data_IF_915813435816
#
_entry.id   IF_915813435816
#
_cell.length_a   1.000
_cell.length_b   1.000
_cell.length_c   1.000
_cell.angle_alpha   90.00
_cell.angle_beta   90.00
_cell.angle_gamma   90.00
#
_symmetry.space_group_name_H-M   'P 1'
#
loop_
_entity.id
_entity.type
_entity.pdbx_description
1 polymer ?
#
# COMPACT_ATOMS: atom_id res chain seq x y z
N UNK A 1 47.34 30.76 -58.11
CA UNK A 1 46.41 30.31 -57.91
C UNK A 1 45.88 30.20 -56.27
N UNK A 2 44.99 30.81 -56.04
CA UNK A 2 44.58 30.71 -54.32
C UNK A 2 43.88 29.25 -54.54
N UNK A 3 43.73 28.83 -53.44
CA UNK A 3 43.07 27.96 -52.88
C UNK A 3 42.12 28.30 -52.05
N UNK A 4 40.84 28.41 -52.16
CA UNK A 4 40.14 28.76 -50.38
C UNK A 4 39.56 27.41 -50.51
N UNK A 5 39.18 27.25 -49.16
CA UNK A 5 39.13 25.94 -48.51
C UNK A 5 37.80 26.34 -48.00
N UNK A 6 36.82 25.85 -48.66
CA UNK A 6 35.64 25.84 -47.32
C UNK A 6 35.77 25.22 -45.98
N UNK A 7 35.05 25.95 -45.68
CA UNK A 7 34.80 24.72 -44.20
C UNK A 7 33.69 23.79 -44.23
N UNK A 8 33.95 22.61 -44.06
CA UNK A 8 33.36 21.57 -43.75
C UNK A 8 32.33 21.75 -42.38
N UNK A 9 31.51 21.22 -43.06
CA UNK A 9 30.12 21.59 -42.05
C UNK A 9 30.22 21.25 -40.48
N UNK A 10 29.45 21.62 -39.88
CA UNK A 10 29.53 21.28 -38.22
C UNK A 10 28.66 19.89 -38.23
N UNK A 11 29.23 19.06 -37.83
CA UNK A 11 28.65 18.16 -37.07
C UNK A 11 28.15 18.28 -36.25
N UNK A 12 26.50 18.55 -35.97
CA UNK A 12 25.73 18.56 -35.00
C UNK A 12 26.52 17.23 -34.06
N UNK A 13 26.78 17.64 -33.41
CA UNK A 13 27.46 16.54 -32.13
C UNK A 13 25.90 15.90 -31.40
N UNK A 14 25.42 14.94 -31.53
CA UNK A 14 24.17 14.14 -30.75
C UNK A 14 25.07 14.09 -28.83
N UNK A 15 24.62 15.41 -28.62
CA UNK A 15 25.14 15.66 -27.10
C UNK A 15 23.76 14.46 -26.55
N UNK A 16 24.58 12.90 -26.33
CA UNK A 16 23.36 12.06 -25.69
C UNK A 16 23.32 12.56 -24.17
N UNK A 17 22.15 13.43 -24.33
CA UNK A 17 21.90 13.71 -22.37
C UNK A 17 21.99 12.28 -21.50
N UNK A 18 22.90 12.43 -20.81
CA UNK A 18 23.58 11.46 -19.78
C UNK A 18 21.70 11.47 -19.25
N UNK A 19 21.22 10.48 -19.47
CA UNK A 19 19.94 9.88 -18.99
C UNK A 19 20.28 9.83 -17.00
N UNK A 20 19.66 10.65 -16.28
CA UNK A 20 19.53 10.98 -14.79
C UNK A 20 19.22 9.43 -13.96
N UNK A 21 19.76 8.74 -13.09
CA UNK A 21 20.04 7.64 -12.78
C UNK A 21 18.65 7.55 -11.63
N UNK A 22 17.80 7.25 -11.06
CA UNK A 22 17.67 6.99 -9.98
C UNK A 22 17.38 5.77 -9.34
N UNK A 23 16.99 5.69 -8.06
CA UNK A 23 17.47 4.30 -7.55
C UNK A 23 16.21 4.28 -6.28
N UNK A 24 15.08 3.24 -7.07
CA UNK A 24 13.79 3.07 -6.20
C UNK A 24 13.89 2.19 -5.22
N UNK A 25 12.84 2.01 -4.26
CA UNK A 25 12.43 1.15 -3.35
C UNK A 25 11.57 0.69 -3.57
N UNK A 26 10.67 -0.45 -3.54
CA UNK A 26 9.10 -1.31 -3.23
C UNK A 26 9.02 -1.53 -2.33
N UNK A 27 7.72 -1.44 -1.90
CA UNK A 27 7.03 -2.11 -0.93
C UNK A 27 7.30 -3.64 -0.68
N UNK A 28 7.05 -4.50 0.87
CA UNK A 28 7.40 -5.82 0.62
C UNK A 28 5.94 -6.37 0.77
N UNK A 29 5.37 -6.14 0.00
CA UNK A 29 3.59 -6.62 0.02
C UNK A 29 3.60 -6.98 -1.92
N UNK A 30 3.21 -7.98 -1.72
CA UNK A 30 2.83 -8.12 -3.63
C UNK A 30 1.74 -6.93 -3.91
N UNK A 31 0.77 -6.62 -3.45
CA UNK A 31 -0.64 -5.86 -4.19
C UNK A 31 0.81 -4.24 -4.47
N UNK A 32 2.12 -4.02 -4.20
CA UNK A 32 3.02 -2.83 -4.63
C UNK A 32 3.49 -3.12 -5.69
N UNK A 33 3.81 -4.69 -5.98
CA UNK A 33 4.88 -4.89 -7.12
C UNK A 33 4.72 -4.24 -8.59
N UNK A 34 3.16 -4.14 -9.31
CA UNK A 34 2.73 -3.91 -10.47
C UNK A 34 3.14 -2.32 -9.97
N UNK A 35 2.56 -1.80 -9.04
CA UNK A 35 2.43 -0.88 -9.01
C UNK A 35 3.79 0.41 -8.80
N UNK A 36 4.85 -0.60 -8.64
CA UNK A 36 5.81 -0.08 -8.65
C UNK A 36 6.85 -0.33 -9.95
N UNK A 37 6.76 -1.41 -10.37
CA UNK A 37 6.89 -1.51 -11.65
C UNK A 37 6.74 -0.83 -12.74
N UNK A 38 4.96 -0.41 -12.66
CA UNK A 38 4.66 0.74 -13.43
C UNK A 38 5.02 1.97 -13.71
N UNK A 39 5.28 2.04 -12.34
CA UNK A 39 5.81 3.96 -11.75
C UNK A 39 7.41 3.78 -12.86
N UNK A 40 8.30 2.78 -12.86
CA UNK A 40 9.32 2.63 -13.16
C UNK A 40 9.47 2.60 -14.54
N UNK A 41 8.48 1.76 -15.22
CA UNK A 41 8.37 2.16 -16.81
C UNK A 41 8.32 3.70 -17.44
N UNK A 42 6.82 4.65 -16.52
CA UNK A 42 6.25 5.62 -16.99
C UNK A 42 7.57 6.63 -17.02
N UNK A 43 8.76 6.21 -15.42
CA UNK A 43 10.10 7.42 -15.47
C UNK A 43 11.01 6.61 -17.10
N UNK A 44 11.00 5.63 -16.74
CA UNK A 44 12.37 5.52 -18.12
C UNK A 44 11.38 6.13 -19.47
N UNK A 45 9.93 6.37 -19.92
CA UNK A 45 9.13 6.97 -20.87
C UNK A 45 9.51 8.36 -20.64
N UNK A 46 9.68 9.10 -19.16
CA UNK A 46 10.16 10.47 -19.20
C UNK A 46 11.16 10.74 -19.64
N UNK A 47 12.88 9.59 -19.51
CA UNK A 47 13.55 9.59 -20.32
C UNK A 47 14.96 9.77 -18.62
N UNK A 48 14.44 8.92 -17.44
CA UNK A 48 15.79 8.70 -16.43
C UNK A 48 15.72 7.20 -16.92
N UNK A 49 16.59 6.71 -16.15
CA UNK A 49 17.12 5.22 -16.07
C UNK A 49 16.74 4.77 -14.23
N UNK A 50 16.11 3.96 -14.30
CA UNK A 50 15.57 3.16 -12.65
C UNK A 50 15.87 2.48 -12.38
N UNK A 51 16.28 2.02 -11.46
CA UNK A 51 16.78 0.57 -10.27
C UNK A 51 15.49 -0.04 -10.73
N UNK A 52 15.89 -1.62 -10.75
CA UNK A 52 14.60 -2.55 -10.60
C UNK A 52 13.53 -2.67 -9.23
N UNK A 53 12.52 -2.35 -9.47
CA UNK A 53 12.40 -2.36 -8.08
C UNK A 53 12.22 -3.51 -7.37
N UNK A 54 12.90 -4.58 -7.15
CA UNK A 54 12.92 -5.56 -7.06
C UNK A 54 14.36 -6.16 -6.04
N UNK A 55 15.77 -4.47 -6.32
CA UNK A 55 16.54 -4.64 -6.01
C UNK A 55 16.56 -4.03 -4.14
N UNK A 56 15.38 -3.58 -3.96
CA UNK A 56 15.59 -2.55 -2.64
C UNK A 56 14.39 -3.00 -2.46
N UNK A 57 13.56 -4.23 -1.75
CA UNK A 57 12.55 -4.20 -0.80
C UNK A 57 12.01 -4.07 0.21
N UNK A 58 11.50 -2.77 1.04
CA UNK A 58 11.06 -2.44 2.25
C UNK A 58 9.78 -2.03 2.74
N UNK A 59 9.61 -2.32 4.16
CA UNK A 59 8.09 -1.86 4.76
C UNK A 59 8.83 -0.77 4.97
N UNK A 60 7.35 -0.26 5.51
CA UNK A 60 7.25 1.34 5.76
C UNK A 60 8.64 2.29 6.38
N UNK A 61 8.64 1.31 7.72
CA UNK A 61 9.54 2.37 8.83
C UNK A 61 11.09 1.73 7.88
N UNK A 62 11.45 0.94 7.46
CA UNK A 62 12.74 0.75 6.59
C UNK A 62 12.62 1.65 5.19
N UNK A 63 11.85 2.21 4.89
CA UNK A 63 11.38 2.35 3.45
C UNK A 63 12.09 4.27 3.80
N UNK A 64 10.68 4.90 4.50
CA UNK A 64 11.29 6.10 4.74
C UNK A 64 12.62 6.49 5.44
N UNK A 65 13.63 5.49 5.93
CA UNK A 65 14.43 5.74 6.81
C UNK A 65 15.98 5.63 5.45
N UNK A 66 15.34 4.63 4.65
CA UNK A 66 16.37 4.60 3.31
C UNK A 66 16.42 5.22 2.69
N UNK A 67 14.91 5.79 2.09
CA UNK A 67 15.21 7.73 1.97
C UNK A 67 15.57 8.23 2.02
N UNK A 68 15.40 8.78 3.37
CA UNK A 68 16.39 9.74 4.48
C UNK A 68 17.25 9.49 3.96
N UNK A 69 18.37 9.00 4.17
CA UNK A 69 19.69 8.42 4.09
C UNK A 69 20.27 8.64 2.55
N UNK A 70 19.19 8.22 1.70
CA UNK A 70 20.29 8.41 0.02
C UNK A 70 20.38 7.15 -0.06
N UNK A 71 19.51 5.67 0.72
CA UNK A 71 19.86 5.13 -0.15
C UNK A 71 18.70 4.17 -1.25
N UNK A 72 17.73 5.13 -1.38
CA UNK A 72 17.10 5.06 -2.44
C UNK A 72 16.01 6.51 -2.44
N UNK A 73 15.63 6.97 -3.83
CA UNK A 73 15.44 8.37 -3.94
C UNK A 73 14.15 8.14 -3.79
N UNK A 74 13.25 7.20 -4.29
CA UNK A 74 11.67 7.45 -4.18
C UNK A 74 11.00 5.96 -3.40
N UNK A 75 9.92 6.05 -3.38
CA UNK A 75 9.00 4.76 -2.62
C UNK A 75 7.59 4.92 -3.44
N UNK A 76 6.70 4.24 -3.91
CA UNK A 76 5.30 4.20 -4.63
C UNK A 76 4.15 3.53 -3.69
N UNK A 77 4.06 2.84 -2.62
CA UNK A 77 3.68 2.81 -2.00
C UNK A 77 3.32 3.07 -0.47
N UNK A 78 3.25 4.69 -0.45
CA UNK A 78 2.95 5.49 1.08
C UNK A 78 1.30 5.51 1.17
N UNK A 79 0.98 5.11 2.29
CA UNK A 79 -0.69 5.19 2.92
C UNK A 79 -0.47 6.31 4.20
N UNK A 80 -1.65 7.00 2.95
CA UNK A 80 -1.56 8.08 3.99
C UNK A 80 -2.67 8.51 4.57
N UNK A 81 -3.30 8.70 5.84
CA UNK A 81 -2.26 9.87 6.62
C UNK A 81 -1.54 8.23 7.71
N UNK A 82 -1.90 7.29 7.66
CA UNK A 82 -0.57 6.49 8.52
C UNK A 82 0.51 6.25 8.56
N UNK A 83 1.24 6.82 7.32
CA UNK A 83 2.78 6.78 7.57
C UNK A 83 3.54 7.92 7.66
N UNK A 84 2.82 9.03 7.93
CA UNK A 84 3.05 10.15 8.39
C UNK A 84 3.91 9.95 9.88
N UNK A 85 3.56 9.05 10.59
CA UNK A 85 4.46 8.85 11.87
C UNK A 85 5.70 8.13 11.71
N UNK A 86 5.71 8.12 10.13
CA UNK A 86 7.39 7.91 10.31
C UNK A 86 8.17 9.03 10.02
N UNK A 87 7.14 10.12 9.59
CA UNK A 87 8.60 11.49 9.42
C UNK A 87 9.00 11.83 10.95
N UNK A 88 8.57 11.12 11.99
CA UNK A 88 9.03 11.95 13.20
C UNK A 88 10.05 11.31 13.62
N UNK A 89 10.54 10.42 13.02
CA UNK A 89 11.40 9.65 13.56
C UNK A 89 13.19 10.10 13.47
N UNK A 90 13.83 10.04 14.30
CA UNK A 90 14.82 10.61 14.29
C UNK A 90 16.18 9.73 13.77
N UNK A 91 16.60 10.73 12.58
CA UNK A 91 18.05 9.82 12.26
C UNK A 91 19.14 10.28 13.17
N UNK A 92 20.63 9.51 12.95
CA UNK A 92 21.85 9.14 13.50
C UNK A 92 22.63 10.96 13.86
N UNK A 93 21.85 11.64 13.03
CA UNK A 93 22.51 13.17 13.04
C UNK A 93 21.36 14.13 13.80
N UNK A 94 20.58 14.04 14.30
CA UNK A 94 19.91 14.33 14.79
C UNK A 94 18.27 15.20 14.11
N UNK A 95 18.62 15.10 12.63
CA UNK A 95 17.34 15.37 12.14
C UNK A 95 16.19 14.36 11.79
N UNK A 96 15.35 15.20 12.01
CA UNK A 96 14.14 14.06 11.26
C UNK A 96 13.66 13.56 9.97
N UNK A 97 12.99 12.23 9.98
CA UNK A 97 12.94 11.77 8.62
C UNK A 97 11.90 12.51 7.93
N UNK A 98 11.20 13.52 7.87
CA UNK A 98 10.50 14.29 7.29
C UNK A 98 11.02 15.77 7.31
N UNK A 99 12.45 15.78 7.34
CA UNK A 99 13.30 16.73 6.80
C UNK A 99 13.78 16.53 5.87
N UNK A 100 14.04 15.36 5.27
CA UNK A 100 14.68 14.60 3.91
C UNK A 100 13.87 14.10 3.09
N UNK A 101 12.44 13.66 3.19
CA UNK A 101 11.58 13.17 2.54
C UNK A 101 10.03 13.63 2.59
N UNK A 102 9.94 13.68 1.23
CA UNK A 102 8.62 14.48 0.70
C UNK A 102 7.23 13.72 0.26
N UNK A 103 6.69 13.87 0.46
CA UNK A 103 5.00 12.81 -0.10
C UNK A 103 4.64 13.70 -1.16
N UNK A 104 4.96 13.42 -3.18
CA UNK A 104 4.40 14.20 -3.49
C UNK A 104 2.97 14.02 -4.32
N UNK A 105 2.25 13.23 -3.43
CA UNK A 105 0.79 12.87 -4.26
C UNK A 105 1.10 12.04 -5.60
N UNK A 106 -0.39 11.91 -6.10
CA UNK A 106 -0.10 10.99 -7.61
C UNK A 106 -0.86 9.38 -6.89
N UNK A 107 -1.12 8.66 -7.80
CA UNK A 107 -1.46 7.03 -7.43
C UNK A 107 -2.89 6.97 -7.16
N UNK A 108 -3.45 6.89 -6.27
CA UNK A 108 -4.63 6.29 -5.97
C UNK A 108 -4.87 7.88 -4.32
N UNK A 109 -5.64 8.48 -4.60
CA UNK A 109 -6.71 9.29 -3.51
C UNK A 109 -7.81 8.78 -3.13
N UNK A 110 -7.90 8.99 -2.05
CA UNK A 110 -9.49 8.35 -0.82
C UNK A 110 -9.69 6.81 -0.70
N UNK A 111 -8.58 6.15 -1.69
CA UNK A 111 -9.36 5.07 -1.74
C UNK A 111 -8.22 3.77 -1.53
N UNK A 112 -7.57 4.20 -0.61
CA UNK A 112 -7.18 2.85 0.00
C UNK A 112 -7.66 2.52 1.39
N UNK A 113 -8.41 1.32 1.12
CA UNK A 113 -9.43 1.07 2.14
C UNK A 113 -8.97 -0.02 3.12
N UNK A 114 -8.75 0.19 4.20
CA UNK A 114 -8.58 -0.92 5.24
C UNK A 114 -9.49 -1.53 6.10
N UNK A 115 -9.41 -2.61 6.68
CA UNK A 115 -10.28 -3.08 7.78
C UNK A 115 -10.23 -4.37 7.65
N UNK A 116 -10.86 -4.95 8.38
CA UNK A 116 -10.84 -6.34 8.55
C UNK A 116 -12.07 -7.25 7.92
N UNK A 117 -11.89 -8.11 7.18
CA UNK A 117 -12.61 -9.19 6.72
C UNK A 117 -13.19 -10.25 7.59
N UNK A 118 -14.19 -10.91 7.69
CA UNK A 118 -14.89 -11.98 8.47
C UNK A 118 -15.46 -13.01 7.57
N UNK A 119 -15.68 -14.61 8.30
CA UNK A 119 -16.23 -15.36 7.50
C UNK A 119 -17.49 -14.93 7.27
N UNK A 120 -18.34 -14.81 5.61
CA UNK A 120 -19.56 -14.54 6.01
C UNK A 120 -20.65 -15.45 6.41
N UNK A 121 -20.69 -16.25 5.53
CA UNK A 121 -21.83 -17.32 6.36
C UNK A 121 -21.83 -17.66 7.81
N UNK A 122 -20.71 -17.78 8.60
CA UNK A 122 -20.14 -17.81 9.89
C UNK A 122 -20.98 -16.56 10.35
N UNK A 123 -20.33 -15.62 10.25
CA UNK A 123 -21.07 -13.66 10.43
C UNK A 123 -22.92 -14.06 10.35
N UNK A 124 -23.36 -14.22 9.31
CA UNK A 124 -24.30 -14.49 9.33
C UNK A 124 -25.18 -15.47 10.53
N UNK A 125 -24.75 -16.85 10.55
CA UNK A 125 -24.99 -17.22 11.50
C UNK A 125 -25.36 -17.51 12.93
N UNK A 126 -24.80 -16.60 13.39
CA UNK A 126 -24.03 -15.85 14.44
C UNK A 126 -24.76 -14.37 14.56
N UNK A 127 -25.05 -13.80 13.44
CA UNK A 127 -25.35 -12.36 13.99
C UNK A 127 -24.44 -11.26 14.36
N UNK A 128 -23.40 -11.77 13.95
CA UNK A 128 -22.10 -11.20 13.98
C UNK A 128 -22.09 -9.61 13.24
N UNK A 129 -22.33 -8.29 14.47
CA UNK A 129 -22.08 -6.97 13.40
C UNK A 129 -20.88 -6.22 13.85
N UNK A 130 -20.15 -6.75 14.73
CA UNK A 130 -18.70 -6.16 14.49
C UNK A 130 -17.69 -6.77 15.42
N UNK A 131 -16.23 -6.45 15.86
CA UNK A 131 -15.25 -6.96 16.44
C UNK A 131 -15.40 -7.07 17.92
N UNK A 132 -15.95 -5.71 18.39
CA UNK A 132 -16.73 -5.33 19.75
C UNK A 132 -17.74 -6.42 20.35
N UNK A 133 -18.81 -6.98 19.46
CA UNK A 133 -19.49 -8.02 19.68
C UNK A 133 -18.77 -9.58 20.08
N UNK A 134 -18.02 -9.75 18.83
CA UNK A 134 -17.05 -11.10 19.48
C UNK A 134 -16.24 -10.68 20.34
N UNK A 135 -15.26 -10.25 20.49
CA UNK A 135 -14.73 -9.71 21.61
C UNK A 135 -15.84 -10.06 23.34
N UNK A 136 -16.80 -9.11 23.30
CA UNK A 136 -17.54 -9.66 24.57
C UNK A 136 -18.83 -11.51 24.66
N UNK A 137 -18.42 -12.17 23.73
CA UNK A 137 -19.20 -13.37 23.53
C UNK A 137 -18.10 -14.54 23.38
N UNK A 138 -18.32 -15.07 24.74
CA UNK A 138 -17.41 -16.37 24.53
C UNK A 138 -17.53 -17.25 23.50
N UNK A 139 -18.86 -17.72 23.41
CA UNK A 139 -18.99 -18.46 21.76
C UNK A 139 -18.39 -18.22 20.98
N UNK A 140 -18.50 -16.74 20.45
CA UNK A 140 -17.87 -16.04 19.40
C UNK A 140 -16.28 -15.62 18.99
N UNK A 141 -15.49 -15.67 20.39
CA UNK A 141 -14.11 -15.90 20.41
C UNK A 141 -13.70 -17.07 20.12
N UNK A 142 -14.52 -17.66 21.10
CA UNK A 142 -14.12 -18.96 21.30
C UNK A 142 -13.44 -20.34 19.92
N UNK A 143 -14.78 -19.15 19.12
CA UNK A 143 -13.99 -20.02 17.55
C UNK A 143 -13.43 -19.54 16.88
N UNK A 144 -12.71 -18.53 17.11
CA UNK A 144 -11.49 -18.11 16.51
C UNK A 144 -10.41 -18.51 17.13
N UNK A 145 -10.58 -19.14 18.29
CA UNK A 145 -9.11 -19.78 18.93
C UNK A 145 -8.93 -20.67 18.88
N UNK A 146 -7.53 -20.88 17.83
CA UNK A 146 -7.61 -21.65 17.47
C UNK A 146 -6.33 -22.71 18.11
N UNK A 147 -4.96 -21.74 19.05
CA UNK A 147 -4.25 -22.39 18.95
C UNK A 147 -4.29 -22.81 21.22
N UNK A 148 -5.69 -22.54 21.51
CA UNK A 148 -6.14 -23.05 23.01
C UNK A 148 -5.86 -22.28 23.60
N UNK A 149 -5.53 -20.60 23.82
CA UNK A 149 -4.63 -19.93 24.57
C UNK A 149 -5.93 -19.49 25.14
N UNK A 150 -7.42 -19.48 25.05
CA UNK A 150 -8.61 -18.72 25.32
C UNK A 150 -9.08 -17.24 24.71
N UNK A 151 -8.31 -17.36 23.86
CA UNK A 151 -7.75 -15.69 23.33
C UNK A 151 -8.83 -16.14 21.20
N UNK A 152 -9.52 -15.02 20.63
CA UNK A 152 -9.74 -15.35 19.03
C UNK A 152 -8.58 -14.73 18.66
N UNK A 153 -8.02 -14.98 17.50
CA UNK A 153 -7.23 -14.85 16.62
C UNK A 153 -7.61 -13.98 15.80
N UNK A 154 -7.18 -12.50 15.43
CA UNK A 154 -7.24 -11.83 14.61
C UNK A 154 -6.28 -12.00 13.51
N UNK A 155 -5.77 -12.80 12.32
CA UNK A 155 -4.86 -12.94 11.65
C UNK A 155 -4.56 -11.00 11.26
N UNK A 156 -3.72 -10.49 11.51
CA UNK A 156 -3.10 -9.17 11.29
C UNK A 156 -2.27 -8.54 10.49
N UNK A 157 -1.11 -8.30 10.72
CA UNK A 157 0.24 -8.01 10.25
C UNK A 157 1.72 -8.32 10.63
N UNK A 158 1.89 -8.55 9.52
CA UNK A 158 3.75 -8.46 9.58
C UNK A 158 3.82 -7.30 10.84
N UNK A 159 5.09 -7.34 11.95
CA UNK A 159 5.20 -6.45 12.87
C UNK A 159 6.20 -5.66 11.80
N UNK A 160 6.67 -5.53 10.66
CA UNK A 160 7.05 -4.46 10.14
C UNK A 160 6.55 -3.65 8.89
N UNK A 161 5.22 -3.51 9.22
CA UNK A 161 3.32 -3.11 8.18
C UNK A 161 3.43 -2.18 9.79
N UNK A 162 2.93 -0.65 9.11
CA UNK A 162 2.54 0.39 10.38
C UNK A 162 1.01 -0.15 10.70
N UNK A 163 0.32 -1.25 9.98
CA UNK A 163 -1.08 -1.52 10.36
C UNK A 163 -1.34 -2.74 11.68
N UNK A 164 -0.07 -3.45 11.83
CA UNK A 164 0.37 -3.94 12.98
C UNK A 164 0.30 -3.09 14.58
N UNK A 165 1.07 -2.04 14.49
CA UNK A 165 0.94 -1.18 15.66
C UNK A 165 -0.52 0.12 15.72
N UNK A 166 -1.06 -0.20 14.54
CA UNK A 166 -2.44 0.46 14.70
C UNK A 166 -3.45 -0.66 15.03
N UNK A 167 -3.18 -2.18 14.82
CA UNK A 167 -4.36 -2.84 15.14
C UNK A 167 -3.91 -3.08 17.10
N UNK A 168 -2.71 -3.41 17.30
CA UNK A 168 -2.01 -3.48 18.71
C UNK A 168 -2.93 -2.42 19.61
N UNK A 169 -2.92 -1.28 19.07
CA UNK A 169 -3.57 -0.11 19.79
C UNK A 169 -4.85 0.23 19.82
N UNK A 170 -5.78 -0.93 19.04
CA UNK A 170 -7.06 -0.77 18.43
C UNK A 170 -7.54 -1.84 19.57
N UNK A 171 -6.91 -3.04 19.78
CA UNK A 171 -7.20 -3.86 20.79
C UNK A 171 -7.07 -3.12 22.18
N UNK A 172 -6.25 -2.54 22.20
CA UNK A 172 -6.20 -1.61 24.20
C UNK A 172 -6.76 -0.57 23.65
N UNK A 173 -7.08 0.35 23.30
CA UNK A 173 -8.06 1.51 23.17
C UNK A 173 -9.57 0.74 22.94
N UNK A 174 -10.26 -0.34 22.58
CA UNK A 174 -11.70 -0.90 22.48
C UNK A 174 -11.64 -1.92 23.30
N UNK A 175 -10.48 -2.01 24.24
CA UNK A 175 -10.62 -3.10 25.39
C UNK A 175 -11.01 -4.57 24.93
N UNK A 176 -10.37 -5.14 23.66
CA UNK A 176 -10.43 -6.47 22.98
C UNK A 176 -9.44 -7.37 23.61
N UNK A 177 -10.00 -7.77 25.01
CA UNK A 177 -9.15 -8.25 25.77
C UNK A 177 -8.98 -9.70 25.63
N UNK A 178 -10.05 -10.51 25.02
CA UNK A 178 -10.35 -11.94 24.97
C UNK A 178 -10.08 -12.23 23.27
N UNK A 179 -9.24 -11.02 22.42
CA UNK A 179 -8.78 -11.23 21.58
C UNK A 179 -7.21 -10.82 20.83
N UNK A 180 -6.65 -11.38 20.32
CA UNK A 180 -5.18 -10.80 19.97
C UNK A 180 -5.00 -11.82 18.25
N UNK A 181 -3.75 -10.25 18.49
CA UNK A 181 -3.35 -9.89 16.76
C UNK A 181 -2.33 -11.58 16.62
N UNK A 182 -2.89 -12.19 15.73
CA UNK A 182 -1.50 -13.15 15.06
C UNK A 182 -0.39 -12.06 13.81
N UNK A 183 0.47 -12.34 14.14
CA UNK A 183 1.60 -11.86 13.19
C UNK A 183 2.47 -12.91 12.38
N UNK A 184 2.29 -12.86 11.03
CA UNK A 184 3.46 -14.01 9.91
C UNK A 184 3.56 -13.39 9.18
N UNK A 185 4.28 -13.73 8.00
CA UNK A 185 3.83 -13.37 6.79
C UNK A 185 2.45 -13.78 6.35
N UNK A 186 2.23 -12.00 5.29
CA UNK A 186 0.58 -11.69 5.67
C UNK A 186 0.35 -13.10 4.21
N UNK A 187 0.77 -13.41 3.29
CA UNK A 187 0.28 -14.23 2.32
C UNK A 187 -0.15 -15.94 3.00
N UNK A 188 0.67 -16.15 4.07
CA UNK A 188 0.30 -17.29 4.43
C UNK A 188 -0.78 -17.50 5.71
N UNK A 189 -0.88 -16.21 6.17
CA UNK A 189 -2.19 -16.02 7.11
C UNK A 189 -3.46 -15.86 6.07
N UNK A 190 -3.35 -15.18 5.03
CA UNK A 190 -4.15 -14.88 3.83
C UNK A 190 -4.56 -16.58 3.44
N UNK A 191 -3.27 -17.42 3.31
CA UNK A 191 -3.89 -18.69 2.67
C UNK A 191 -4.41 -19.68 3.78
N UNK A 192 -4.40 -19.49 5.18
CA UNK A 192 -5.14 -20.07 6.21
C UNK A 192 -6.37 -19.46 6.54
N UNK A 193 -6.95 -17.99 6.21
CA UNK A 193 -8.16 -17.29 6.23
C UNK A 193 -8.78 -18.18 5.26
N UNK A 194 -8.31 -18.29 3.92
CA UNK A 194 -8.85 -18.67 3.10
C UNK A 194 -9.75 -20.39 2.58
N UNK A 195 -8.88 -20.71 3.58
CA UNK A 195 -9.20 -22.42 3.66
C UNK A 195 -10.32 -22.38 5.21
N UNK A 196 -9.90 -21.57 5.92
CA UNK A 196 -11.30 -21.16 6.99
C UNK A 196 -13.02 -20.79 6.20
N UNK A 197 -12.26 -20.21 5.24
CA UNK A 197 -13.89 -18.85 4.68
C UNK A 197 -14.62 -20.42 3.92
N UNK A 198 -13.36 -21.36 3.19
CA UNK A 198 -14.25 -22.48 2.43
C UNK A 198 -14.86 -22.77 2.90
N UNK A 199 -14.30 -23.77 4.58
CA UNK A 199 -14.88 -24.50 5.39
C UNK A 199 -16.29 -23.78 6.01
N UNK A 200 -15.92 -22.34 5.72
CA UNK A 200 -17.31 -22.04 6.88
C UNK A 200 -16.76 -21.44 8.02
N UNK A 201 -16.15 -21.94 8.15
CA UNK A 201 -15.35 -21.90 9.95
C UNK A 201 -15.12 -20.53 10.00
N UNK A 202 -15.06 -19.82 11.60
CA UNK A 202 -14.82 -18.52 12.18
C UNK A 202 -13.94 -18.10 11.66
N UNK A 203 -13.42 -17.16 10.33
CA UNK A 203 -11.87 -16.12 10.63
C UNK A 203 -12.45 -15.38 10.23
N UNK A 204 -11.13 -14.24 11.00
CA UNK A 204 -10.71 -12.44 10.93
C UNK A 204 -9.81 -12.30 10.21
N UNK A 205 -9.57 -11.65 9.40
CA UNK A 205 -8.12 -10.96 8.50
C UNK A 205 -8.38 -9.38 8.22
N UNK A 206 -7.17 -8.89 8.63
CA UNK A 206 -6.78 -7.43 8.53
C UNK A 206 -6.59 -7.55 6.62
N UNK A 207 -7.35 -6.84 5.94
CA UNK A 207 -7.02 -6.58 4.85
C UNK A 207 -6.58 -5.13 4.19
N UNK A 208 -6.85 -5.26 2.94
CA UNK A 208 -6.49 -3.50 1.91
C UNK A 208 -7.27 -3.68 0.17
N UNK A 209 -7.50 -2.39 0.43
CA UNK A 209 -7.44 -1.96 -1.51
C UNK A 209 -6.59 -1.18 -1.87
N UNK A 210 -6.14 -1.19 -2.47
CA UNK A 210 -6.05 -1.82 -3.85
C UNK A 210 -5.46 -3.35 -3.66
N UNK A 211 -5.74 -4.59 -3.59
CA UNK A 211 -5.24 -6.01 -3.58
C UNK A 211 -6.11 -7.14 -4.02
N UNK A 212 -5.14 -8.06 -4.88
CA UNK A 212 -5.97 -9.28 -5.15
C UNK A 212 -6.58 -9.87 -4.28
N UNK A 213 -6.08 -9.84 -2.83
CA UNK A 213 -6.79 -10.55 -1.70
C UNK A 213 -8.40 -10.06 -1.75
N UNK A 214 -8.87 -8.90 -1.75
CA UNK A 214 -10.45 -9.01 -1.98
C UNK A 214 -11.23 -8.83 -3.11
N UNK A 215 -10.22 -9.50 -4.46
CA UNK A 215 -10.97 -9.95 -5.38
C UNK A 215 -10.91 -11.71 -5.00
N UNK A 216 -9.89 -12.20 -4.29
CA UNK A 216 -10.31 -13.55 -4.13
C UNK A 216 -11.07 -14.08 -3.37
N UNK A 217 -11.02 -13.12 -2.18
CA UNK A 217 -12.31 -13.36 -1.06
C UNK A 217 -13.06 -12.15 -0.89
N UNK A 218 -13.98 -12.23 -1.95
CA UNK A 218 -15.08 -11.38 -2.49
C UNK A 218 -15.98 -10.83 -1.37
N UNK A 219 -16.10 -10.20 -1.27
CA UNK A 219 -16.97 -8.94 0.05
C UNK A 219 -18.11 -9.29 -0.54
N UNK A 220 -19.26 -9.31 0.31
CA UNK A 220 -20.53 -10.11 0.06
C UNK A 220 -20.98 -11.21 -0.90
N UNK A 221 -20.10 -12.11 -1.19
CA UNK A 221 -19.99 -12.87 -1.42
C UNK A 221 -19.48 -14.29 -0.65
N UNK A 222 -18.45 -14.30 -0.18
CA UNK A 222 -17.46 -15.35 0.34
C UNK A 222 -17.23 -14.47 2.13
N UNK A 223 -17.39 -13.01 2.16
CA UNK A 223 -16.53 -12.88 3.14
C UNK A 223 -17.87 -11.10 3.55
N UNK A 224 -17.43 -10.48 4.34
CA UNK A 224 -17.98 -9.46 4.75
C UNK A 224 -16.74 -8.93 5.42
N UNK A 225 -16.65 -7.16 5.24
CA UNK A 225 -16.30 -6.18 6.10
C UNK A 225 -16.62 -6.13 7.30
N UNK A 226 -15.82 -6.59 8.62
CA UNK A 226 -16.23 -6.29 9.67
C UNK A 226 -16.48 -4.96 10.24
N UNK A 227 -17.71 -4.48 11.28
CA UNK A 227 -17.70 -3.48 11.64
C UNK A 227 -16.70 -2.73 12.88
N UNK A 228 -16.02 -2.28 13.55
CA UNK A 228 -15.66 -1.42 14.91
C UNK A 228 -16.55 -0.96 15.32
N UNK A 229 -16.95 -0.61 16.86
CA UNK A 229 -18.20 0.22 17.27
C UNK A 229 -17.36 1.50 17.77
N UNK A 230 -15.90 1.32 18.27
CA UNK A 230 -15.12 2.41 18.68
C UNK A 230 -13.67 2.94 17.69
N UNK A 231 -13.97 3.90 17.05
CA UNK A 231 -12.74 4.22 15.95
C UNK A 231 -12.06 5.04 16.92
N UNK A 232 -10.84 4.17 16.98
CA UNK A 232 -9.22 4.90 17.35
C UNK A 232 -8.82 6.37 17.42
N UNK A 233 -8.63 6.73 18.55
CA UNK A 233 -8.42 8.07 18.38
C UNK A 233 -6.94 8.40 18.13
N UNK A 234 -6.91 10.12 18.25
CA UNK A 234 -5.07 10.06 18.30
C UNK A 234 -4.12 10.23 19.63
N UNK A 235 -5.22 9.13 20.98
CA UNK A 235 -4.80 8.98 21.98
C UNK A 235 -3.22 8.01 22.30
N UNK A 236 -2.83 7.65 21.29
CA UNK A 236 -2.12 6.27 20.86
C UNK A 236 -1.64 5.42 22.52
N UNK A 237 -2.66 4.27 22.32
CA UNK A 237 -2.37 3.80 24.21
C UNK A 237 -1.30 3.34 24.22
N UNK A 238 -0.63 2.61 23.75
CA UNK A 238 0.62 1.99 23.38
C UNK A 238 2.23 2.97 23.28
N UNK A 239 1.52 4.27 22.51
CA UNK A 239 2.91 4.82 22.19
C UNK A 239 3.67 4.22 21.30
N UNK A 240 3.29 3.70 20.08
CA UNK A 240 3.71 3.25 19.03
C UNK A 240 3.74 3.84 17.92
N UNK A 241 5.03 3.80 16.95
CA UNK A 241 5.18 4.59 15.71
C UNK A 241 3.69 4.06 15.15
N UNK A 242 3.32 4.62 14.18
CA UNK A 242 2.16 4.64 13.48
C UNK A 242 1.15 3.97 13.79
N UNK A 243 0.65 3.96 16.04
CA UNK A 243 -0.30 3.67 15.88
C UNK A 243 -1.01 4.63 16.25
N UNK A 244 -0.69 5.53 15.98
CA UNK A 244 -1.69 7.23 15.89
C UNK A 244 -3.35 6.82 15.15
N UNK A 245 -4.26 7.61 14.97
CA UNK A 245 -5.70 7.59 14.82
C UNK A 245 -5.54 7.98 13.54
N UNK A 246 -6.36 6.96 12.50
CA UNK A 246 -6.54 7.11 11.04
C UNK A 246 -8.00 7.13 11.53
N UNK A 247 -8.86 7.68 12.27
CA UNK A 247 -10.07 7.85 12.68
C UNK A 247 -11.26 7.79 10.75
N UNK A 248 -11.61 6.82 10.50
CA UNK A 248 -12.75 6.74 9.80
C UNK A 248 -14.08 7.79 10.09
N UNK A 249 -13.94 9.15 9.36
CA UNK A 249 -15.23 10.01 9.57
C UNK A 249 -16.41 9.24 9.41
N UNK A 250 -17.02 9.93 10.00
CA UNK A 250 -18.64 9.57 10.04
C UNK A 250 -19.59 8.76 9.23
N UNK A 251 -19.28 7.43 8.96
CA UNK A 251 -19.98 6.45 8.19
C UNK A 251 -19.15 6.31 6.86
N UNK A 252 -18.35 5.28 6.70
CA UNK A 252 -17.99 4.89 5.13
C UNK A 252 -19.41 4.67 4.20
N UNK A 253 -19.62 5.53 3.94
CA UNK A 253 -20.46 4.94 2.58
C UNK A 253 -20.32 4.38 1.17
N UNK A 254 -19.32 3.82 1.02
CA UNK A 254 -18.49 3.68 -0.35
C UNK A 254 -18.87 1.77 -0.40
N UNK A 255 -19.77 1.66 0.68
CA UNK A 255 -19.82 0.05 0.77
C UNK A 255 -21.38 -0.45 0.38
N UNK A 256 -21.84 -1.03 -0.23
CA UNK A 256 -22.80 -1.73 -0.12
C UNK A 256 -23.31 -2.38 0.86
N UNK A 257 -24.75 -2.38 1.45
CA UNK A 257 -24.76 -3.17 2.49
C UNK A 257 -25.38 -4.36 2.56
N UNK A 258 -24.97 -4.97 2.00
CA UNK A 258 -24.53 -6.51 1.55
C UNK A 258 -23.01 -7.06 1.89
N UNK A 259 -22.04 -6.36 1.26
CA UNK A 259 -20.61 -6.18 1.51
C UNK A 259 -19.73 -6.07 2.75
N UNK A 260 -20.87 -5.74 3.54
CA UNK A 260 -20.22 -4.98 5.16
C UNK A 260 -21.34 -5.02 6.15
N UNK A 261 -21.02 -5.84 7.27
CA UNK A 261 -21.57 -5.49 8.24
C UNK A 261 -21.97 -4.17 8.60
N UNK A 262 -23.33 -4.07 9.82
CA UNK A 262 -23.40 -2.72 9.82
C UNK A 262 -23.38 -2.00 11.16
N UNK A 263 -23.36 -1.06 11.10
CA UNK A 263 -23.35 -0.21 10.87
C UNK A 263 -22.23 0.43 9.67
N UNK A 264 -21.44 -0.11 9.44
CA UNK A 264 -20.44 -0.62 8.38
C UNK A 264 -19.28 0.75 8.81
N UNK A 265 -18.51 0.23 9.91
CA UNK A 265 -17.57 1.29 10.48
C UNK A 265 -16.43 0.45 10.53
N UNK A 266 -15.26 0.70 9.85
CA UNK A 266 -14.00 -0.23 9.41
C UNK A 266 -13.11 0.15 10.47
N UNK A 267 -12.66 1.21 10.99
CA UNK A 267 -12.17 1.62 11.97
C UNK A 267 -10.90 2.51 11.44
N UNK A 268 -10.47 2.49 9.79
CA UNK A 268 -9.61 3.30 9.23
C UNK A 268 -10.27 4.46 8.29
N UNK A 269 -9.21 5.21 8.25
CA UNK A 269 -9.83 6.87 7.05
C UNK A 269 -9.16 6.06 5.79
N UNK A 270 -9.71 6.43 4.90
CA UNK A 270 -9.52 6.11 3.48
C UNK A 270 -8.03 6.58 2.96
N UNK A 271 -7.30 5.84 2.78
CA UNK A 271 -5.98 6.21 2.63
C UNK A 271 -5.39 6.82 1.22
N UNK A 272 -4.72 7.68 1.23
CA UNK A 272 -4.31 8.29 -0.18
C UNK A 272 -2.51 7.07 -0.01
N UNK A 273 -2.70 6.50 -1.18
CA UNK A 273 -1.88 5.76 -1.89
C UNK A 273 -1.17 6.63 -3.01
N UNK A 274 0.36 7.14 -2.16
CA UNK A 274 0.98 7.85 -3.14
C UNK A 274 2.77 7.63 -3.23
N UNK A 275 3.27 8.15 -3.90
CA UNK A 275 4.41 8.66 -3.92
C UNK A 275 5.26 9.12 -2.83
N UNK A 276 6.52 8.63 -2.20
CA UNK A 276 7.36 9.74 -1.25
C UNK A 276 8.29 10.07 -1.87
N UNK A 277 9.31 10.63 -1.39
CA UNK A 277 10.52 10.77 -2.41
C UNK A 277 11.73 11.54 -1.17
N UNK A 278 12.58 11.24 -1.92
CA UNK A 278 13.29 12.61 -0.85
C UNK A 278 13.37 13.66 -1.24
N UNK A 279 13.48 14.24 -0.66
CA UNK A 279 13.20 16.03 -0.88
C UNK A 279 14.54 16.77 -2.19
N UNK A 280 15.86 15.74 -1.76
CA UNK A 280 16.90 16.40 -2.27
C UNK A 280 17.44 16.22 -3.66
N UNK A 281 16.39 15.20 -4.29
CA UNK A 281 16.58 14.40 -5.45
C UNK A 281 15.10 14.96 -6.28
N UNK A 282 14.16 15.32 -5.79
CA UNK A 282 13.31 16.39 -6.01
C UNK A 282 13.41 17.54 -6.33
N UNK A 283 14.40 18.14 -5.92
CA UNK A 283 14.77 19.39 -5.82
C UNK A 283 15.88 19.55 -6.95
N UNK A 284 16.69 18.48 -7.21
CA UNK A 284 17.21 18.31 -8.38
C UNK A 284 16.85 17.96 -9.81
N UNK A 285 15.51 17.56 -9.75
CA UNK A 285 15.05 16.98 -10.57
C UNK A 285 13.62 17.63 -10.53
N UNK A 286 13.16 19.17 -11.04
CA UNK A 286 12.07 19.19 -11.12
C UNK A 286 10.62 18.52 -11.68
N UNK A 287 11.34 17.83 -13.20
CA UNK A 287 10.66 17.25 -13.92
C UNK A 287 9.72 15.62 -12.98
N UNK A 288 10.58 14.91 -11.65
CA UNK A 288 10.11 14.71 -10.98
C UNK A 288 9.03 14.99 -9.95
N UNK A 289 9.62 16.06 -9.62
CA UNK A 289 8.54 16.61 -9.10
C UNK A 289 6.64 17.13 -9.64
N UNK A 290 7.06 17.68 -10.64
CA UNK A 290 5.83 17.73 -11.68
C UNK A 290 5.34 16.50 -12.15
N UNK A 291 6.00 15.21 -12.61
CA UNK A 291 5.20 13.66 -13.00
C UNK A 291 4.63 13.09 -11.90
N UNK A 292 5.33 12.90 -10.67
CA UNK A 292 4.60 12.17 -9.80
C UNK A 292 3.40 12.24 -9.51
N UNK A 293 2.96 13.65 -8.96
CA UNK A 293 1.39 13.65 -9.11
C UNK A 293 0.59 13.57 -9.98
N UNK A 294 1.07 13.26 -11.39
CA UNK A 294 0.02 13.13 -12.55
C UNK A 294 -0.55 11.70 -12.30
N UNK A 295 0.89 11.07 -12.09
CA UNK A 295 0.76 9.08 -12.14
C UNK A 295 -0.19 8.97 -11.54
N UNK A 296 -1.58 8.52 -12.29
CA UNK A 296 -2.90 8.45 -11.75
C UNK A 296 -3.28 7.15 -12.40
N UNK A 297 -2.93 5.99 -12.44
CA UNK A 297 -3.48 4.51 -13.09
C UNK A 297 -4.87 4.30 -12.02
N UNK A 298 -5.64 3.46 -13.17
CA UNK A 298 -6.76 3.05 -12.63
C UNK A 298 -6.85 2.14 -11.12
N UNK A 299 -7.18 1.98 -10.31
CA UNK A 299 -7.55 0.99 -8.82
C UNK A 299 -7.87 -0.25 -9.69
N UNK A 300 -8.93 -0.36 -10.67
CA UNK A 300 -9.45 -1.62 -11.28
C UNK A 300 -8.58 -1.93 -12.29
N UNK A 301 -7.87 -1.39 -12.89
CA UNK A 301 -6.30 -2.18 -13.69
C UNK A 301 -5.59 -2.62 -12.49
N UNK A 302 -5.07 -1.82 -11.74
CA UNK A 302 -4.27 -2.03 -10.70
C UNK A 302 -4.84 -3.82 -10.13
N UNK A 303 -5.75 -3.72 -9.73
CA UNK A 303 -6.16 -4.94 -8.96
C UNK A 303 -6.46 -6.03 -10.04
N UNK A 304 -6.88 -6.03 -11.58
CA UNK A 304 -6.84 -7.11 -12.33
C UNK A 304 -5.61 -7.74 -12.24
N UNK A 305 -4.34 -6.57 -12.54
CA UNK A 305 -3.19 -7.17 -12.50
C UNK A 305 -2.91 -7.78 -11.18
N UNK A 306 -2.81 -7.31 -9.96
CA UNK A 306 -2.36 -7.83 -9.00
C UNK A 306 -2.85 -9.34 -9.15
N UNK A 307 -4.55 -9.85 -9.57
CA UNK A 307 -4.70 -10.98 -9.39
C UNK A 307 -4.42 -11.66 -10.46
N UNK A 308 -3.78 -11.36 -11.38
CA UNK A 308 -3.23 -12.14 -12.93
C UNK A 308 -1.89 -12.46 -12.36
N UNK A 309 -1.28 -11.13 -11.44
CA UNK A 309 -0.21 -11.76 -10.57
C UNK A 309 0.43 -12.89 -9.70
N UNK A 310 -1.19 -12.66 -8.93
CA UNK A 310 -0.90 -13.62 -7.67
C UNK A 310 -1.52 -15.38 -8.35
N UNK A 311 -2.26 -14.93 -9.78
CA UNK A 311 -2.37 -16.59 -10.53
C UNK A 311 -1.34 -16.97 -11.48
N UNK A 312 -0.45 -16.01 -11.27
CA UNK A 312 1.37 -16.86 -12.39
C UNK A 312 1.81 -17.65 -11.89
N UNK A 313 3.24 -17.07 -12.19
CA UNK A 313 4.45 -17.45 -11.58
C UNK A 313 4.85 -15.93 -10.66
N UNK A 314 5.27 -16.31 -9.63
CA UNK A 314 5.71 -14.93 -8.89
C UNK A 314 6.96 -14.46 -9.09
N UNK A 315 7.59 -14.30 -10.21
CA UNK A 315 8.75 -14.30 -10.80
C UNK A 315 8.69 -12.67 -11.04
N UNK A 316 9.72 -11.89 -10.75
CA UNK A 316 9.82 -10.71 -11.43
C UNK A 316 9.54 -10.54 -12.81
N UNK A 317 10.38 -11.42 -13.85
CA UNK A 317 10.02 -11.41 -15.07
C UNK A 317 8.28 -11.24 -15.39
N UNK A 318 7.51 -12.05 -14.81
CA UNK A 318 5.70 -11.76 -15.03
C UNK A 318 5.71 -10.41 -14.50
N UNK A 319 6.33 -9.85 -13.66
CA UNK A 319 5.57 -8.33 -12.97
C UNK A 319 5.99 -7.48 -13.87
N UNK A 320 6.93 -7.50 -14.36
CA UNK A 320 7.51 -6.33 -15.40
C UNK A 320 6.60 -6.80 -17.02
N UNK A 321 6.16 -7.98 -17.37
CA UNK A 321 5.50 -8.06 -18.31
C UNK A 321 4.06 -7.76 -18.02
N UNK A 322 3.21 -7.80 -17.37
CA UNK A 322 2.20 -7.53 -16.78
C UNK A 322 2.14 -5.71 -17.22
N UNK A 323 3.09 -5.36 -16.09
CA UNK A 323 3.29 -3.35 -16.13
C UNK A 323 3.27 -3.10 -17.50
N UNK A 324 4.30 -4.16 -17.90
CA UNK A 324 4.77 -3.87 -20.05
C UNK A 324 3.51 -3.65 -21.03
N UNK A 325 2.61 -4.75 -20.72
CA UNK A 325 1.09 -5.32 -21.17
C UNK A 325 0.70 -3.49 -20.94
N UNK A 326 0.51 -3.11 -19.34
CA UNK A 326 -0.76 -2.09 -19.05
C UNK A 326 -0.23 -0.99 -19.81
N UNK A 327 1.14 -0.91 -19.72
CA UNK A 327 1.91 0.40 -20.38
C UNK A 327 1.52 0.82 -21.64
N UNK A 328 2.12 -0.32 -22.75
CA UNK A 328 1.45 -0.64 -23.90
C UNK A 328 -0.23 -0.10 -24.11
N UNK A 329 -1.16 -0.86 -23.73
CA UNK A 329 -2.63 -0.38 -23.68
C UNK A 329 -3.33 0.90 -23.22
N UNK A 330 -2.04 1.58 -22.13
CA UNK A 330 -2.44 3.10 -21.60
C UNK A 330 -1.49 4.27 -22.11
N UNK A 331 -1.01 3.79 -23.85
CA UNK A 331 0.50 4.51 -23.92
C UNK A 331 -0.02 6.10 -24.41
N UNK A 332 -0.74 6.42 -24.57
CA UNK A 332 -1.83 8.02 -24.93
C UNK A 332 -2.03 7.93 -23.31
N UNK A 333 -2.57 8.04 -22.50
CA UNK A 333 -2.36 8.56 -21.20
C UNK A 333 -1.10 8.63 -20.70
N UNK A 334 -0.17 8.03 -20.66
CA UNK A 334 1.29 8.20 -19.97
C UNK A 334 1.61 8.94 -20.85
N UNK A 335 1.54 9.15 -22.17
CA UNK A 335 2.57 9.98 -22.86
C UNK A 335 1.60 11.68 -22.31
N UNK A 336 0.46 11.32 -22.67
CA UNK A 336 -0.48 13.01 -21.63
C UNK A 336 0.37 13.13 -20.49
N UNK A 337 0.54 12.71 -19.46
CA UNK A 337 1.67 12.20 -18.03
C UNK A 337 2.53 13.57 -18.19
N UNK A 338 3.06 12.40 -18.83
CA UNK A 338 4.64 12.72 -19.37
C UNK A 338 4.46 14.14 -20.03
N UNK A 339 4.54 14.69 -21.06
CA UNK A 339 3.78 16.08 -21.98
C UNK A 339 3.31 16.99 -20.64
N UNK A 340 2.53 17.01 -19.86
CA UNK A 340 1.87 17.57 -18.87
C UNK A 340 2.90 18.43 -18.16
N UNK A 341 3.81 17.31 -17.35
CA UNK A 341 5.02 17.32 -16.60
C UNK A 341 6.17 18.13 -17.40
N UNK A 342 5.99 18.16 -18.49
CA UNK A 342 7.24 18.99 -19.04
C UNK A 342 6.98 20.37 -20.02
N UNK A 343 5.56 20.87 -19.56
CA UNK A 343 5.41 21.95 -19.83
C UNK A 343 4.88 21.89 -20.82
#
# INVERSE_FOLDING_TARGET
VVFEYAPTGSQAGNDVVASVALTMCRADWSSGYIQAEIVRQILETAGYTVSAPSDIELGPANAYLTMAQGGCDFWTNSWYPGHFSWYENELPDGSLVGEHVEAVDGLFQDSGVQGFLVTKSWAEENNVVSIDQINRDEALYSALDTDGDGKGEILGCPESWTCDDIIENMIVFSGWDNLVETKAGYDAMFGEFMNRVNAGDAAIIYTWTPAAYVVQMVPGVDVLWLSVETVLDDSNPLGLVGGESHTQGEGFTGFGADTCTQPCQLGWEAADIQVSASTAVLDANPLLRALFPLIRPSILDISILQVEQSNGDASEAHVVELATGWMSDNADLVAGWVAEAQG
#
